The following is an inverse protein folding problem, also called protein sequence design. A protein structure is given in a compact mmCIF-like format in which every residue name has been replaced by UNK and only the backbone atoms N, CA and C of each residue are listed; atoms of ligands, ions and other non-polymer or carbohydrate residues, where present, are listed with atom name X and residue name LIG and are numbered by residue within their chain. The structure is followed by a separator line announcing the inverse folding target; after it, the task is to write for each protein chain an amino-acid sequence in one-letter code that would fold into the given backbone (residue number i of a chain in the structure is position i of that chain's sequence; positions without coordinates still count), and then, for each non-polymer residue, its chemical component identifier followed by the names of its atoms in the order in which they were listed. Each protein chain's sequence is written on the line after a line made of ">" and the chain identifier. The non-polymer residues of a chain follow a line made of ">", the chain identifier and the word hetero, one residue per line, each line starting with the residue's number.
data_IF_306504273956
#
_entry.id   IF_306504273956
#
_cell.length_a   1.000
_cell.length_b   1.000
_cell.length_c   1.000
_cell.angle_alpha   90.00
_cell.angle_beta   90.00
_cell.angle_gamma   90.00
#
_symmetry.space_group_name_H-M   'P 1'
#
loop_
_entity.id
_entity.type
_entity.pdbx_description
1 polymer ?
#
# COMPACT_ATOMS: atom_id res chain seq x y z
N UNK A 1 -22.24 -58.43 -17.98
CA UNK A 1 -22.01 -57.46 -16.62
C UNK A 1 -21.42 -56.14 -17.65
N UNK A 2 -21.94 -55.18 -16.44
CA UNK A 2 -21.46 -53.50 -16.61
C UNK A 2 -21.05 -53.31 -16.06
N UNK A 3 -19.58 -53.49 -16.47
CA UNK A 3 -18.95 -52.39 -14.99
C UNK A 3 -19.25 -50.81 -15.02
N UNK A 4 -19.97 -50.35 -13.82
CA UNK A 4 -20.32 -49.09 -13.26
C UNK A 4 -18.93 -48.63 -13.79
N UNK A 5 -18.32 -47.02 -14.24
CA UNK A 5 -17.39 -46.70 -14.14
C UNK A 5 -17.86 -45.86 -13.69
N UNK A 6 -17.48 -45.39 -12.06
CA UNK A 6 -17.72 -44.24 -11.01
C UNK A 6 -16.88 -42.80 -12.18
N UNK A 7 -17.45 -41.89 -12.31
CA UNK A 7 -16.60 -41.19 -12.88
C UNK A 7 -16.89 -40.06 -11.46
N UNK A 8 -15.22 -40.43 -10.66
CA UNK A 8 -14.99 -39.05 -9.66
C UNK A 8 -15.08 -37.95 -10.68
N UNK A 9 -16.02 -37.29 -10.18
CA UNK A 9 -15.72 -35.80 -10.92
C UNK A 9 -14.83 -35.20 -9.33
N UNK A 10 -13.66 -35.32 -9.96
CA UNK A 10 -12.77 -34.15 -9.01
C UNK A 10 -13.19 -32.69 -9.16
N UNK A 11 -13.91 -32.17 -8.10
CA UNK A 11 -13.93 -30.90 -8.21
C UNK A 11 -13.02 -29.83 -7.72
N UNK A 12 -12.00 -29.88 -8.69
CA UNK A 12 -10.75 -28.79 -8.40
C UNK A 12 -11.93 -27.39 -7.76
N UNK A 13 -11.30 -27.22 -6.37
CA UNK A 13 -12.31 -26.13 -5.62
C UNK A 13 -10.88 -24.84 -6.28
N UNK A 14 -11.84 -23.89 -7.05
CA UNK A 14 -10.92 -22.95 -7.53
C UNK A 14 -10.89 -22.13 -6.05
N UNK A 15 -9.89 -22.12 -5.26
CA UNK A 15 -9.56 -21.00 -4.18
C UNK A 15 -9.00 -19.83 -5.01
N UNK A 16 -9.83 -18.39 -4.53
CA UNK A 16 -9.54 -17.21 -5.24
C UNK A 16 -8.20 -17.43 -4.50
N UNK A 17 -7.15 -16.68 -5.09
CA UNK A 17 -6.25 -16.09 -4.96
C UNK A 17 -6.07 -15.08 -4.19
N UNK A 18 -5.87 -14.73 -2.78
CA UNK A 18 -6.20 -13.98 -2.17
C UNK A 18 -4.83 -12.52 -2.50
N UNK A 19 -5.77 -11.95 -3.75
CA UNK A 19 -4.95 -10.87 -4.13
C UNK A 19 -4.29 -9.79 -2.80
N UNK A 20 -2.99 -9.86 -2.52
CA UNK A 20 -2.39 -8.89 -1.59
C UNK A 20 -2.77 -7.39 -2.38
N UNK A 21 -3.05 -6.82 -3.47
CA UNK A 21 -3.22 -5.58 -3.61
C UNK A 21 -4.23 -5.20 -3.32
N UNK A 22 -3.63 -3.60 -2.97
CA UNK A 22 -4.82 -2.88 -1.91
C UNK A 22 -5.76 -2.28 -3.12
N UNK A 23 -6.71 -2.60 -2.96
CA UNK A 23 -8.04 -2.45 -3.67
C UNK A 23 -8.36 -0.98 -3.88
N UNK A 24 -9.06 -0.83 -5.45
CA UNK A 24 -9.60 0.74 -5.60
C UNK A 24 -9.79 1.93 -4.70
N UNK A 25 -11.07 1.73 -4.08
CA UNK A 25 -11.32 2.28 -3.26
C UNK A 25 -10.41 2.86 -2.01
N UNK A 26 -9.89 1.98 -1.48
CA UNK A 26 -8.24 2.06 -0.67
C UNK A 26 -7.27 2.93 -1.48
N UNK A 27 -7.26 2.96 -2.86
CA UNK A 27 -6.01 3.66 -3.66
C UNK A 27 -6.97 5.29 -3.53
N UNK A 28 -7.83 5.11 -4.11
CA UNK A 28 -8.45 6.85 -4.49
C UNK A 28 -8.70 7.26 -3.04
N UNK A 29 -8.87 6.82 -1.77
CA UNK A 29 -8.86 7.46 -0.42
C UNK A 29 -7.01 7.85 -0.03
N UNK A 30 -6.60 6.91 -0.55
CA UNK A 30 -4.84 7.18 -0.07
C UNK A 30 -4.49 8.18 -1.07
N UNK A 31 -4.58 8.46 -2.75
CA UNK A 31 -4.73 9.69 -3.44
C UNK A 31 -5.00 11.05 -3.00
N UNK A 32 -6.29 10.51 -2.71
CA UNK A 32 -7.26 12.02 -2.02
C UNK A 32 -6.53 12.71 -0.39
N UNK A 33 -5.53 11.92 0.22
CA UNK A 33 -4.95 12.45 1.63
C UNK A 33 -3.63 12.81 0.93
N UNK A 34 -2.93 12.06 0.22
CA UNK A 34 -2.04 12.42 -0.47
C UNK A 34 -1.72 13.68 -1.10
N UNK A 35 -2.92 13.70 -2.31
CA UNK A 35 -2.91 15.63 -2.54
C UNK A 35 -2.94 16.41 -1.48
N UNK A 36 -3.70 16.12 -0.67
CA UNK A 36 -3.62 17.11 0.21
C UNK A 36 -3.06 17.47 1.05
N UNK A 37 -1.84 16.71 1.70
CA UNK A 37 -0.96 16.77 2.73
C UNK A 37 0.07 16.00 2.56
N UNK A 38 0.42 15.33 2.13
CA UNK A 38 1.63 14.66 1.23
C UNK A 38 2.73 15.11 0.25
N UNK A 39 1.93 15.85 -1.02
CA UNK A 39 2.34 16.39 -2.33
C UNK A 39 3.73 17.23 -2.14
N UNK A 40 3.22 18.26 -0.67
CA UNK A 40 4.56 19.37 -0.95
C UNK A 40 5.76 18.77 -0.57
N UNK A 41 6.20 17.15 0.35
CA UNK A 41 7.62 17.24 0.12
C UNK A 41 7.31 15.43 -0.58
N UNK A 42 6.48 14.86 -0.84
CA UNK A 42 6.78 14.00 -1.73
C UNK A 42 7.02 13.50 -3.14
N UNK A 43 6.12 14.91 -3.46
CA UNK A 43 6.24 15.25 -5.11
C UNK A 43 7.61 15.56 -5.81
N UNK A 44 8.66 16.31 -4.26
CA UNK A 44 9.48 16.99 -4.98
C UNK A 44 10.81 16.46 -4.63
N UNK A 45 10.71 15.73 -3.12
CA UNK A 45 12.08 15.14 -3.08
C UNK A 45 12.39 15.98 -1.53
N UNK A 46 11.78 17.00 -1.58
CA UNK A 46 11.89 17.97 -0.20
C UNK A 46 12.07 17.65 1.26
N UNK A 47 13.47 17.99 1.77
CA UNK A 47 13.77 17.52 3.22
C UNK A 47 14.19 16.00 3.13
N UNK A 48 14.34 15.83 2.06
CA UNK A 48 15.04 14.23 1.67
C UNK A 48 13.71 13.06 2.28
N UNK A 49 12.54 13.81 1.72
CA UNK A 49 11.43 12.60 1.67
C UNK A 49 11.42 11.67 0.17
N UNK A 50 11.31 10.60 0.38
CA UNK A 50 11.11 9.70 -0.81
C UNK A 50 10.08 9.82 -1.54
N UNK A 51 10.51 10.84 -2.74
CA UNK A 51 9.82 11.01 -3.75
C UNK A 51 8.85 10.16 -4.45
N UNK A 52 7.45 10.40 -4.95
CA UNK A 52 6.73 9.48 -5.60
C UNK A 52 7.09 9.21 -6.90
N UNK A 53 7.01 7.49 -6.77
CA UNK A 53 7.47 6.74 -8.47
C UNK A 53 8.85 6.85 -8.23
N UNK A 54 9.59 7.00 -7.32
CA UNK A 54 11.55 6.81 -6.96
C UNK A 54 11.31 5.46 -6.40
N UNK A 55 11.70 4.89 -7.72
CA UNK A 55 11.78 3.37 -6.86
C UNK A 55 13.04 3.10 -6.07
N UNK A 56 14.12 3.78 -6.39
CA UNK A 56 15.47 3.51 -5.38
C UNK A 56 15.34 3.56 -4.24
N UNK A 57 14.46 4.98 -3.85
CA UNK A 57 14.17 5.38 -2.88
C UNK A 57 13.22 4.85 -2.09
N UNK A 58 12.38 3.99 -2.70
CA UNK A 58 10.91 3.26 -2.44
C UNK A 58 11.35 1.98 -1.44
N UNK A 59 11.71 1.55 -3.16
CA UNK A 59 12.72 -0.16 -2.23
C UNK A 59 12.50 -0.69 -1.09
N UNK A 60 13.52 -0.07 -0.72
CA UNK A 60 14.28 -0.23 0.80
C UNK A 60 13.48 0.06 1.42
N UNK A 61 12.30 0.74 1.58
CA UNK A 61 11.41 1.14 2.74
C UNK A 61 10.17 -0.20 2.42
N UNK A 62 9.87 -0.50 1.54
CA UNK A 62 8.43 -1.31 0.78
C UNK A 62 9.34 -2.85 1.35
N UNK A 63 10.56 -3.23 1.76
CA UNK A 63 11.48 -4.37 1.45
C UNK A 63 11.60 -4.30 3.62
N UNK A 64 11.41 -2.96 4.21
CA UNK A 64 10.82 -3.62 5.63
C UNK A 64 9.65 -3.55 6.21
N UNK A 65 8.53 -3.03 5.04
CA UNK A 65 6.99 -3.51 5.55
C UNK A 65 6.51 -2.72 5.79
N UNK A 66 5.33 -2.94 5.64
CA UNK A 66 4.07 -1.55 5.87
C UNK A 66 3.93 -1.45 7.17
N UNK A 67 4.30 -2.23 8.00
CA UNK A 67 4.18 -1.55 9.52
C UNK A 67 5.22 -0.70 10.25
N UNK A 68 6.44 -1.10 9.12
CA UNK A 68 7.38 -0.02 9.38
C UNK A 68 7.34 1.50 8.51
N UNK A 69 6.98 1.19 8.14
CA UNK A 69 6.55 2.59 7.20
C UNK A 69 5.41 3.30 7.95
N UNK A 70 4.13 2.69 8.64
CA UNK A 70 3.36 2.98 9.48
C UNK A 70 3.53 3.83 10.31
N UNK A 71 4.64 3.09 11.52
CA UNK A 71 5.38 3.60 12.29
C UNK A 71 6.12 5.07 12.08
N UNK A 72 6.51 5.54 10.97
CA UNK A 72 6.95 6.86 10.24
C UNK A 72 6.43 7.40 10.46
N UNK A 73 5.37 7.18 9.40
CA UNK A 73 4.24 8.31 8.66
C UNK A 73 3.27 8.48 10.36
N UNK A 74 3.26 7.46 11.38
CA UNK A 74 2.61 7.94 12.52
C UNK A 74 3.05 8.54 13.31
N UNK A 75 4.20 8.69 13.26
CA UNK A 75 4.85 9.39 14.70
C UNK A 75 5.79 10.45 14.37
N UNK A 76 6.14 10.66 12.37
CA UNK A 76 7.05 11.37 12.05
C UNK A 76 8.64 10.92 12.02
N UNK A 77 9.28 11.45 11.39
CA UNK A 77 10.79 10.71 11.43
C UNK A 77 11.77 12.47 10.51
N UNK A 78 12.49 13.14 10.96
CA UNK A 78 13.36 14.28 10.95
C UNK A 78 12.24 15.25 10.36
N UNK A 79 12.35 16.01 9.18
CA UNK A 79 11.06 17.12 9.09
C UNK A 79 9.92 16.37 8.66
N UNK A 80 9.58 15.21 8.55
CA UNK A 80 8.50 14.64 8.06
C UNK A 80 7.49 14.94 9.95
N UNK A 81 6.46 15.63 9.77
CA UNK A 81 5.62 15.39 10.88
C UNK A 81 4.64 14.20 10.75
N UNK A 82 4.85 14.14 12.21
CA UNK A 82 3.57 12.80 12.55
C UNK A 82 2.34 13.16 11.91
N UNK A 83 1.96 12.29 11.39
CA UNK A 83 0.63 11.74 10.38
C UNK A 83 0.69 12.84 9.24
N UNK A 84 2.13 13.33 8.59
CA UNK A 84 2.63 14.37 7.74
C UNK A 84 1.49 15.68 7.98
N UNK A 85 1.63 15.78 9.69
CA UNK A 85 0.93 17.13 9.98
C UNK A 85 -0.60 17.58 9.80
N UNK A 86 -1.35 16.20 9.53
CA UNK A 86 -2.73 15.97 9.48
C UNK A 86 -3.60 15.36 10.48
N UNK A 87 -4.69 15.15 10.91
CA UNK A 87 -5.62 14.92 11.71
C UNK A 87 -5.95 13.22 10.98
N UNK A 88 -5.90 12.79 10.33
CA UNK A 88 -6.30 11.54 9.41
C UNK A 88 -5.41 10.48 10.45
N UNK A 89 -7.17 9.77 10.34
CA UNK A 89 -7.00 8.47 11.04
C UNK A 89 -5.69 7.37 10.60
N UNK A 90 -5.52 6.20 11.67
CA UNK A 90 -4.69 5.28 11.11
C UNK A 90 -5.32 5.04 9.65
N UNK A 91 -6.36 4.08 9.50
CA UNK A 91 -6.90 3.93 7.81
C UNK A 91 -6.85 4.87 6.84
N UNK A 92 -6.94 6.36 7.12
CA UNK A 92 -6.71 7.36 6.46
C UNK A 92 -5.08 7.38 5.50
N UNK A 93 -4.79 7.58 6.76
CA UNK A 93 -2.69 6.98 6.41
C UNK A 93 -2.47 6.30 5.62
N UNK A 94 -2.77 5.06 6.37
CA UNK A 94 -2.46 3.56 5.71
C UNK A 94 -2.96 4.04 4.23
N UNK A 95 -3.76 4.20 3.73
CA UNK A 95 -4.27 3.89 2.79
C UNK A 95 -3.29 5.01 1.23
N UNK A 96 -2.86 6.69 2.33
CA UNK A 96 -2.03 7.37 1.61
C UNK A 96 -0.57 6.19 1.11
N UNK A 97 0.04 6.09 2.55
CA UNK A 97 0.94 5.08 2.10
C UNK A 97 0.78 4.21 1.07
N UNK A 98 -0.14 3.54 1.25
CA UNK A 98 -0.07 2.50 -0.12
C UNK A 98 -0.40 2.69 -1.20
N UNK A 99 -1.35 4.13 -1.46
CA UNK A 99 -0.98 4.88 -2.76
C UNK A 99 0.39 5.04 -3.38
N UNK A 100 1.23 5.94 -2.72
CA UNK A 100 2.40 5.88 -2.30
C UNK A 100 3.37 5.08 -2.95
N UNK A 101 3.52 3.70 -2.23
CA UNK A 101 3.74 2.48 -2.70
C UNK A 101 3.25 1.66 -3.96
N UNK A 102 2.11 1.36 -4.18
CA UNK A 102 1.04 1.86 -5.48
C UNK A 102 1.83 2.21 -6.29
N UNK A 103 2.67 3.88 -6.45
CA UNK A 103 3.19 4.25 -7.61
C UNK A 103 4.28 3.74 -8.11
N UNK A 104 4.80 2.73 -7.28
CA UNK A 104 6.40 2.34 -7.50
C UNK A 104 6.83 1.45 -8.47
N UNK A 105 5.57 0.34 -8.38
CA UNK A 105 5.34 -0.94 -8.91
C UNK A 105 5.10 -0.64 -10.21
#
# INVERSE_FOLDING_TARGET
>A
MLKKLSLAILSLALVPALSMATDAGTLQKGEKLYKSSCIACHSTGAANAPKLGNKQAWEPLIARGMDQMMDVATKGKGAMPARGGTKADDESLRAAVEYMVSRVQ
#
